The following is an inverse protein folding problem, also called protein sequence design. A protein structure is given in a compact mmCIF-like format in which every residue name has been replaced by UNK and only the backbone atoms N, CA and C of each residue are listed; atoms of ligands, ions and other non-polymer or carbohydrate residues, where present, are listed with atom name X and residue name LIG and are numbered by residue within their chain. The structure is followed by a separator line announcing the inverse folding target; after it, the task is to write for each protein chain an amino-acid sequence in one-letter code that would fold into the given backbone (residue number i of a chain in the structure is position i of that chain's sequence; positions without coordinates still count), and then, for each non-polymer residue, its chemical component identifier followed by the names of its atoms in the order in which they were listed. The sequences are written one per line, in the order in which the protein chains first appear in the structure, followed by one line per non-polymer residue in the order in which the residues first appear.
data_IF_033618339521
#
_entry.id   IF_033618339521
#
_cell.length_a   1.000
_cell.length_b   1.000
_cell.length_c   1.000
_cell.angle_alpha   90.00
_cell.angle_beta   90.00
_cell.angle_gamma   90.00
#
_symmetry.space_group_name_H-M   'P 1'
#
loop_
_entity.id
_entity.type
_entity.pdbx_description
1 polymer ?
#
# COMPACT_ATOMS: atom_id res chain seq x y z
N UNK A 1 6.52 5.77 -3.83
CA UNK A 1 5.79 6.14 -3.03
C UNK A 1 5.27 5.56 -2.55
N UNK A 2 4.38 5.55 -1.15
CA UNK A 2 4.17 4.67 -0.25
C UNK A 2 3.58 4.84 0.75
N UNK A 3 2.89 6.57 0.44
CA UNK A 3 2.09 7.19 1.62
C UNK A 3 1.57 8.20 1.11
N UNK A 4 0.78 8.78 1.62
CA UNK A 4 -0.54 9.46 1.11
C UNK A 4 -0.40 10.90 1.96
N UNK A 5 -0.59 11.98 1.59
CA UNK A 5 -0.74 13.27 1.61
C UNK A 5 -2.73 13.48 1.73
N UNK A 6 -3.17 14.23 2.57
CA UNK A 6 -4.60 14.80 2.32
C UNK A 6 -5.12 15.19 0.95
N UNK A 7 -4.09 15.75 0.36
CA UNK A 7 -4.16 16.65 -0.83
C UNK A 7 -2.67 16.15 -1.81
N UNK A 8 -3.02 14.77 -3.06
CA UNK A 8 -1.81 14.53 -3.53
C UNK A 8 -2.09 14.52 -4.37
N UNK A 9 -0.74 14.59 -6.21
CA UNK A 9 -1.12 13.76 -7.13
C UNK A 9 -0.06 13.71 -7.41
N UNK A 10 0.11 11.92 -7.83
CA UNK A 10 1.24 11.44 -8.21
C UNK A 10 1.41 11.43 -9.45
N UNK A 11 2.66 11.31 -9.89
CA UNK A 11 2.93 11.62 -11.27
C UNK A 11 3.73 10.50 -11.66
N UNK A 12 3.77 10.16 -13.07
CA UNK A 12 5.11 9.27 -13.73
C UNK A 12 6.51 10.16 -13.92
N UNK A 13 6.80 9.26 -15.06
CA UNK A 13 8.02 10.20 -14.76
C UNK A 13 8.21 11.23 -16.07
N UNK A 14 6.73 11.04 -17.05
CA UNK A 14 6.70 11.77 -18.10
C UNK A 14 5.71 12.93 -17.22
N UNK A 15 4.96 13.01 -16.39
CA UNK A 15 4.81 13.76 -15.87
C UNK A 15 2.88 13.89 -15.88
N UNK A 16 2.60 12.88 -16.20
CA UNK A 16 1.49 12.68 -16.53
C UNK A 16 0.70 11.77 -15.15
N UNK A 17 -0.84 12.30 -14.17
CA UNK A 17 -0.80 12.18 -13.41
C UNK A 17 -1.47 10.39 -13.26
N UNK A 18 -0.48 9.51 -12.06
CA UNK A 18 -1.22 8.45 -11.73
C UNK A 18 -2.53 8.20 -10.65
N UNK A 19 -2.29 9.12 -9.57
CA UNK A 19 -2.79 9.05 -8.76
C UNK A 19 -3.57 10.36 -8.45
N UNK A 20 -4.79 11.06 -8.04
CA UNK A 20 -5.22 12.38 -7.77
C UNK A 20 -5.93 12.01 -6.79
N UNK A 21 -5.38 12.82 -5.48
CA UNK A 21 -6.15 12.16 -3.90
C UNK A 21 -6.53 13.43 -3.45
N UNK A 22 -7.62 14.17 -3.51
CA UNK A 22 -8.17 14.98 -2.87
C UNK A 22 -9.49 14.82 -1.48
N UNK A 23 -9.12 15.68 -0.29
CA UNK A 23 -9.81 15.30 1.03
C UNK A 23 -9.67 13.79 1.68
N UNK A 24 -8.72 13.09 1.87
CA UNK A 24 -7.94 11.63 1.81
C UNK A 24 -8.85 11.00 1.28
N UNK A 25 -9.15 11.11 -0.17
CA UNK A 25 -9.96 10.65 -1.47
C UNK A 25 -9.48 10.49 -2.64
N UNK A 26 -9.43 9.25 -2.78
CA UNK A 26 -8.79 8.88 -4.60
C UNK A 26 -9.51 9.48 -5.09
N UNK A 27 -9.45 10.37 -6.26
CA UNK A 27 -10.72 11.00 -7.30
C UNK A 27 -10.21 10.59 -8.42
N UNK A 28 -8.84 10.28 -9.15
CA UNK A 28 -8.65 9.51 -10.30
C UNK A 28 -7.28 8.62 -9.48
N UNK A 29 -7.45 7.52 -10.55
CA UNK A 29 -6.29 6.24 -10.67
C UNK A 29 -6.48 5.89 -11.55
N UNK A 30 -4.58 5.99 -12.63
CA UNK A 30 -4.66 6.24 -13.88
C UNK A 30 -3.73 4.96 -14.48
N UNK A 31 -3.14 4.51 -12.91
CA UNK A 31 -2.45 3.24 -12.79
C UNK A 31 -2.65 1.87 -14.18
N UNK A 32 -2.01 1.29 -14.63
CA UNK A 32 -2.10 0.07 -14.86
C UNK A 32 -1.55 -0.82 -13.75
N UNK A 33 -0.36 -0.71 -13.04
CA UNK A 33 -0.18 -1.71 -12.40
C UNK A 33 0.16 -1.07 -10.60
N UNK A 34 -0.54 -1.12 -9.62
CA UNK A 34 -0.16 -1.38 -8.74
C UNK A 34 1.72 -0.66 -7.98
N UNK A 35 2.45 -1.81 -8.89
CA UNK A 35 3.82 -2.01 -8.25
C UNK A 35 4.23 -0.58 -8.91
N UNK A 36 4.12 0.38 -9.65
CA UNK A 36 4.02 1.63 -10.14
C UNK A 36 4.41 2.67 -8.95
N UNK A 37 3.22 2.43 -7.91
CA UNK A 37 3.14 3.35 -7.10
C UNK A 37 3.27 2.98 -5.51
N UNK A 38 3.71 1.19 -5.63
CA UNK A 38 4.11 1.09 -4.38
C UNK A 38 5.55 0.55 -4.34
N UNK A 39 5.85 0.63 -2.76
CA UNK A 39 7.89 0.29 -2.86
C UNK A 39 7.68 -0.21 -1.97
N UNK A 40 8.60 -0.65 -1.50
CA UNK A 40 9.32 -1.80 -0.28
C UNK A 40 9.65 -0.82 0.59
N UNK A 41 8.84 -1.14 2.11
CA UNK A 41 10.02 -0.51 3.25
C UNK A 41 9.80 -1.26 4.47
N UNK A 42 11.74 -1.21 4.41
CA UNK A 42 11.66 -2.29 5.79
C UNK A 42 10.71 -1.94 7.23
N UNK A 43 10.85 -0.67 7.71
CA UNK A 43 10.13 -0.32 8.64
C UNK A 43 9.31 1.22 8.08
N UNK A 44 8.35 1.52 8.72
CA UNK A 44 8.00 2.61 8.83
C UNK A 44 8.48 3.56 9.59
N UNK A 45 8.35 5.14 9.04
CA UNK A 45 8.68 5.88 10.25
C UNK A 45 8.61 5.57 11.38
N UNK A 46 7.20 5.92 11.13
CA UNK A 46 5.83 6.39 12.81
C UNK A 46 4.68 5.34 12.11
N UNK A 47 3.80 5.05 13.30
CA UNK A 47 2.73 4.66 12.72
C UNK A 47 1.80 5.01 12.28
N UNK A 48 1.82 6.77 11.84
CA UNK A 48 0.66 7.45 10.73
C UNK A 48 0.95 6.91 9.70
N UNK A 49 2.52 6.46 9.19
CA UNK A 49 2.60 6.35 7.46
C UNK A 49 1.75 4.94 7.51
N UNK A 50 1.47 3.78 8.21
CA UNK A 50 1.30 2.72 8.29
C UNK A 50 -0.11 2.81 7.97
N UNK A 51 -1.06 3.49 9.01
CA UNK A 51 -2.52 4.03 8.71
C UNK A 51 -2.51 4.61 7.76
N UNK A 52 -1.69 5.46 6.75
CA UNK A 52 -2.01 6.02 5.53
C UNK A 52 -1.76 5.26 4.24
N UNK A 53 -0.87 4.03 4.77
CA UNK A 53 -0.64 3.48 3.73
C UNK A 53 -1.92 2.36 4.01
N UNK A 54 -2.66 1.83 4.74
CA UNK A 54 -3.85 1.23 4.95
C UNK A 54 -4.83 1.61 4.23
N UNK A 55 -5.02 3.00 4.65
CA UNK A 55 -6.25 3.54 4.06
C UNK A 55 -5.85 3.93 2.23
N UNK A 56 -4.73 3.90 2.32
CA UNK A 56 -4.77 4.30 0.40
C UNK A 56 -4.97 2.36 -0.07
N UNK A 57 -4.39 1.63 0.34
CA UNK A 57 -4.29 -0.32 0.36
C UNK A 57 -6.01 -0.11 -0.12
N UNK A 58 -6.78 0.23 1.12
CA UNK A 58 -8.19 0.04 0.67
C UNK A 58 -9.00 0.72 -0.31
N UNK A 59 -8.51 1.99 -0.92
CA UNK A 59 -9.10 2.92 -1.81
C UNK A 59 -8.44 2.34 -3.49
N UNK A 60 -7.73 1.73 -3.22
CA UNK A 60 -6.85 0.77 -4.57
C UNK A 60 -7.80 -0.80 -4.51
N UNK A 61 -8.10 -1.61 -3.33
CA UNK A 61 -8.81 -2.35 -3.37
C UNK A 61 -10.11 -2.46 -4.12
N UNK A 62 -10.87 -1.24 -3.26
CA UNK A 62 -11.85 -0.46 -3.92
C UNK A 62 -12.08 0.16 -5.38
N UNK A 63 -10.97 0.29 -6.05
CA UNK A 63 -11.32 0.74 -7.30
C UNK A 63 -10.31 -0.42 -8.10
N UNK A 64 -10.45 -1.37 -7.31
CA UNK A 64 -10.22 -3.32 -8.21
C UNK A 64 -8.35 -3.47 -8.54
N UNK A 65 -8.18 -2.53 -8.22
CA UNK A 65 -6.22 -2.53 -8.12
C UNK A 65 -5.46 -3.39 -7.53
N UNK A 66 -6.18 -3.74 -6.50
CA UNK A 66 -5.08 -4.40 -5.29
C UNK A 66 -6.57 -5.85 -5.00
N UNK A 67 -6.38 -6.96 -4.69
CA UNK A 67 -7.34 -7.64 -3.91
C UNK A 67 -6.64 -8.28 -2.67
N UNK A 68 -7.84 -8.88 -1.58
CA UNK A 68 -6.77 -9.55 -1.03
C UNK A 68 -7.00 -10.93 -1.15
N UNK A 69 -5.57 -11.14 -0.40
CA UNK A 69 -4.69 -12.55 -0.84
C UNK A 69 -4.91 -13.02 0.76
N UNK A 70 -5.78 -14.41 0.73
CA UNK A 70 -5.38 -15.13 2.20
C UNK A 70 -3.96 -16.31 1.43
N UNK A 71 -3.67 -16.10 3.23
CA UNK A 71 -2.17 -16.73 3.61
C UNK A 71 -2.58 -17.69 4.55
N UNK A 72 -2.04 -18.77 5.15
CA UNK A 72 -1.42 -19.38 6.45
C UNK A 72 -0.90 -18.94 7.00
N UNK A 73 0.53 -18.17 6.55
CA UNK A 73 1.32 -17.51 7.59
C UNK A 73 0.61 -16.03 7.76
N UNK A 74 -0.11 -16.13 8.48
CA UNK A 74 -0.66 -14.78 8.89
C UNK A 74 -0.26 -13.47 9.99
N UNK A 75 1.09 -13.96 10.50
CA UNK A 75 2.15 -13.83 11.19
C UNK A 75 3.51 -14.29 11.27
N UNK A 76 4.23 -12.51 11.20
CA UNK A 76 6.19 -12.94 11.08
C UNK A 76 6.47 -13.82 12.65
N UNK A 77 7.52 -14.03 12.06
CA UNK A 77 8.05 -14.93 12.94
C UNK A 77 8.79 -14.01 14.47
N UNK A 78 8.18 -12.51 14.46
CA UNK A 78 8.22 -12.13 15.95
C UNK A 78 6.59 -11.62 16.04
N UNK A 79 6.10 -12.76 16.11
CA UNK A 79 4.27 -12.64 16.53
C UNK A 79 3.52 -11.25 15.48
N UNK A 80 4.08 -10.77 14.69
CA UNK A 80 3.27 -9.43 14.08
C UNK A 80 2.46 -9.97 12.88
N UNK A 81 1.16 -9.07 13.11
CA UNK A 81 0.53 -9.42 11.96
C UNK A 81 0.59 -9.29 11.06
N UNK A 82 0.14 -10.46 9.71
CA UNK A 82 0.40 -9.73 8.21
C UNK A 82 -0.86 -9.99 7.62
N UNK A 83 -0.97 -8.94 6.23
CA UNK A 83 -2.23 -8.85 5.76
C UNK A 83 -1.52 -9.14 3.99
N UNK A 84 -1.99 -9.99 3.18
CA UNK A 84 -1.97 -10.03 2.03
C UNK A 84 -2.11 -9.28 0.85
N UNK A 85 -2.02 -8.51 0.08
CA UNK A 85 -2.73 -8.27 -1.11
C UNK A 85 -2.05 -8.76 -2.33
N UNK A 86 -3.04 -8.59 -3.29
CA UNK A 86 -2.53 -9.37 -4.84
C UNK A 86 -2.70 -8.26 -5.90
N UNK A 87 -1.65 -7.84 -7.16
CA UNK A 87 -2.01 -6.79 -7.79
C UNK A 87 -2.43 -7.48 -8.84
N UNK A 88 -3.63 -6.91 -9.23
CA UNK A 88 -4.78 -7.87 -10.45
C UNK A 88 -4.23 -7.61 -11.40
N UNK A 89 -3.12 -6.99 -11.81
CA UNK A 89 -2.59 -6.46 -13.23
C UNK A 89 -1.37 -7.72 -13.53
N UNK A 90 -0.64 -7.61 -12.70
CA UNK A 90 0.84 -8.37 -12.80
C UNK A 90 0.96 -9.77 -11.68
N UNK A 91 0.02 -9.63 -10.92
CA UNK A 91 0.05 -11.19 -9.90
C UNK A 91 0.88 -11.09 -8.51
N UNK A 92 1.90 -9.17 -8.54
CA UNK A 92 2.52 -9.46 -7.62
C UNK A 92 1.75 -9.69 -6.42
N UNK A 93 2.77 -10.02 -4.84
CA UNK A 93 2.02 -10.08 -3.70
C UNK A 93 2.57 -9.47 -2.57
N UNK A 94 1.77 -8.64 -2.36
CA UNK A 94 2.41 -7.85 -1.10
C UNK A 94 2.39 -8.00 0.23
N UNK A 95 3.19 -7.85 0.99
CA UNK A 95 2.89 -8.14 2.94
C UNK A 95 2.70 -6.73 3.42
N UNK A 96 2.04 -6.47 4.50
CA UNK A 96 1.54 -5.21 4.92
C UNK A 96 1.93 -5.93 6.40
N UNK A 97 3.03 -6.07 6.89
CA UNK A 97 2.74 -5.92 8.42
C UNK A 97 2.57 -5.28 9.36
N UNK A 98 1.85 -5.06 10.24
CA UNK A 98 1.16 -4.06 11.48
C UNK A 98 2.12 -4.12 12.52
N UNK A 99 2.19 -2.43 13.20
CA UNK A 99 2.88 -2.00 13.74
C UNK A 99 2.70 -2.89 15.24
N UNK A 100 3.88 -2.99 16.09
CA UNK A 100 3.54 -3.60 17.35
C UNK A 100 4.72 -3.16 18.31
N UNK A 101 4.24 -1.90 19.31
CA UNK A 101 4.92 -2.10 19.99
C UNK A 101 6.22 -0.95 19.53
N UNK A 102 7.32 -1.03 19.87
CA UNK A 102 8.77 0.01 18.97
C UNK A 102 8.59 -0.29 16.92
N UNK A 103 8.28 -1.44 17.29
CA UNK A 103 7.88 -1.64 15.44
C UNK A 103 7.02 -0.76 14.94
N UNK A 104 7.31 0.05 13.65
CA UNK A 104 6.37 0.84 13.05
C UNK A 104 5.48 0.58 11.81
N UNK A 105 5.55 -0.95 11.87
CA UNK A 105 5.48 -1.81 10.44
C UNK A 105 5.87 -1.79 9.29
N UNK A 106 5.71 -2.80 8.57
CA UNK A 106 6.51 -3.03 7.39
C UNK A 106 5.46 -3.34 5.36
N UNK A 107 6.13 -2.77 4.55
CA UNK A 107 5.45 -3.58 3.69
C UNK A 107 6.48 -4.25 2.75
N UNK A 108 6.22 -5.18 2.14
CA UNK A 108 7.33 -6.41 1.28
C UNK A 108 6.91 -6.63 0.34
N UNK A 109 7.45 -6.56 -1.17
CA UNK A 109 7.32 -7.17 -1.90
C UNK A 109 7.33 -8.80 -2.06
N UNK A 110 6.72 -9.84 -2.27
CA UNK A 110 6.86 -10.94 -2.09
C UNK A 110 7.20 -11.93 -3.63
#
# INVERSE_FOLDING_TARGET
LYFIADDAIWFDWKGSPLIVIENNIIKSIKISCVCEVLAEVDEFNDIFDFCYLKKYISELKKAKKLCKKHSINKYDGYGHKKFYYKCTKCRSVWALTEPDGNFNGRLEKL
#
